data_IF_128577886430
#
_entry.id   IF_128577886430
#
_cell.length_a   1.000
_cell.length_b   1.000
_cell.length_c   1.000
_cell.angle_alpha   90.00
_cell.angle_beta   90.00
_cell.angle_gamma   90.00
#
_symmetry.space_group_name_H-M   'P 1'
#
loop_
_entity.id
_entity.type
_entity.pdbx_description
1 polymer ?
#
# COMPACT_ATOMS: atom_id res chain seq x y z
N UNK A 1 -3.81 9.26 9.65
CA UNK A 1 -3.62 10.73 8.92
C UNK A 1 -4.81 10.76 8.10
N UNK A 2 -5.28 9.88 7.34
CA UNK A 2 -6.25 10.13 6.30
C UNK A 2 -7.59 10.80 7.20
N UNK A 3 -8.18 10.02 8.50
CA UNK A 3 -8.78 10.60 9.33
C UNK A 3 -9.08 11.59 9.59
N UNK A 4 -7.79 11.80 10.19
CA UNK A 4 -7.57 13.46 10.88
C UNK A 4 -7.37 14.48 9.54
N UNK A 5 -7.69 14.52 8.48
CA UNK A 5 -7.91 15.28 6.98
C UNK A 5 -9.39 15.17 6.76
N UNK A 6 -9.77 14.29 6.53
CA UNK A 6 -11.63 14.20 6.41
C UNK A 6 -12.19 14.13 7.22
N UNK A 7 -12.16 14.39 8.77
CA UNK A 7 -13.54 14.53 9.63
C UNK A 7 -13.67 16.21 9.74
N UNK A 8 -12.78 16.93 9.04
CA UNK A 8 -12.91 18.28 9.42
C UNK A 8 -13.84 18.76 8.29
N UNK A 9 -14.38 18.02 7.32
CA UNK A 9 -15.67 18.25 5.69
C UNK A 9 -15.94 17.32 6.29
N UNK A 10 -15.69 15.85 6.54
CA UNK A 10 -16.85 14.54 6.18
C UNK A 10 -17.61 13.92 7.36
N UNK A 11 -18.25 13.39 7.40
CA UNK A 11 -18.06 11.98 8.76
C UNK A 11 -17.87 11.44 8.52
N UNK A 12 -17.01 11.11 9.29
CA UNK A 12 -15.59 10.02 9.30
C UNK A 12 -16.57 9.25 10.28
N UNK A 13 -16.59 7.52 9.90
CA UNK A 13 -16.84 6.18 10.75
C UNK A 13 -15.36 5.41 10.50
N UNK A 14 -15.05 5.16 11.22
CA UNK A 14 -13.96 4.00 11.24
C UNK A 14 -14.57 2.38 11.66
N UNK A 15 -13.95 1.81 10.92
CA UNK A 15 -13.98 0.11 11.41
C UNK A 15 -12.69 -0.44 11.11
N UNK A 16 -12.47 -0.97 12.68
CA UNK A 16 -10.73 -1.94 12.74
C UNK A 16 -10.91 -2.66 13.98
N UNK A 17 -10.33 -3.88 13.72
CA UNK A 17 -10.39 -4.62 15.49
C UNK A 17 -9.59 -4.03 16.43
N UNK A 18 -8.60 -2.87 16.14
CA UNK A 18 -7.79 -2.11 17.05
C UNK A 18 -8.16 -1.07 17.53
N UNK A 19 -7.68 -0.38 18.90
CA UNK A 19 -8.43 0.52 18.97
C UNK A 19 -7.96 2.11 18.50
N UNK A 20 -8.78 2.64 17.87
CA UNK A 20 -8.06 4.14 17.63
C UNK A 20 -7.94 5.43 18.99
N UNK A 21 -6.60 4.74 20.23
CA UNK A 21 -7.17 5.93 21.09
C UNK A 21 -7.30 7.55 21.04
N UNK A 22 -5.98 8.07 19.86
CA UNK A 22 -6.29 9.70 19.48
C UNK A 22 -7.11 9.53 18.27
N UNK A 23 -8.00 9.37 18.75
CA UNK A 23 -9.21 9.52 17.18
C UNK A 23 -9.70 10.78 18.02
N UNK A 24 -9.96 12.02 16.73
CA UNK A 24 -10.95 13.30 16.70
C UNK A 24 -11.98 13.12 17.56
N UNK A 25 -12.54 13.86 18.25
CA UNK A 25 -14.04 13.63 19.03
C UNK A 25 -15.12 13.70 18.31
N UNK A 26 -15.05 13.23 17.28
CA UNK A 26 -16.36 13.75 16.10
C UNK A 26 -16.27 12.49 15.31
N UNK A 27 -15.34 11.55 15.08
CA UNK A 27 -15.18 10.42 14.95
C UNK A 27 -15.58 9.33 15.45
N UNK A 28 -16.19 8.38 14.70
CA UNK A 28 -17.13 7.54 15.17
C UNK A 28 -16.43 6.00 14.52
N UNK A 29 -15.99 5.53 15.77
CA UNK A 29 -15.09 4.14 15.81
C UNK A 29 -15.73 2.71 16.40
N UNK A 30 -15.89 2.27 15.52
CA UNK A 30 -16.30 0.92 15.84
C UNK A 30 -14.98 -0.33 15.91
N UNK A 31 -14.91 -0.65 17.00
CA UNK A 31 -13.55 -1.81 17.52
C UNK A 31 -14.31 -3.45 17.08
N UNK A 32 -14.53 -3.14 15.72
CA UNK A 32 -15.02 -4.60 14.97
C UNK A 32 -14.23 -5.71 14.21
N UNK A 33 -14.13 -6.33 13.95
CA UNK A 33 -13.57 -7.54 12.77
C UNK A 33 -14.82 -7.65 11.96
N UNK A 34 -14.51 -6.52 10.41
CA UNK A 34 -14.89 -6.86 9.11
C UNK A 34 -16.27 -7.92 8.85
N UNK A 35 -15.62 -9.06 9.08
CA UNK A 35 -16.50 -10.38 9.37
C UNK A 35 -17.60 -10.85 10.10
N UNK A 36 -17.98 -9.69 11.09
CA UNK A 36 -18.61 -10.49 12.37
C UNK A 36 -20.22 -9.03 11.75
N UNK A 37 -21.30 -10.02 11.59
CA UNK A 37 -22.61 -9.28 12.15
C UNK A 37 -22.70 -7.73 12.51
N UNK A 38 -22.08 -7.41 13.28
CA UNK A 38 -22.22 -6.25 13.92
C UNK A 38 -21.41 -4.99 12.90
N UNK A 39 -20.46 -5.61 11.81
CA UNK A 39 -20.23 -4.64 10.85
C UNK A 39 -21.71 -4.10 10.20
N UNK A 40 -22.14 -5.41 9.40
CA UNK A 40 -23.26 -4.77 8.84
C UNK A 40 -24.29 -3.87 9.96
N UNK A 41 -24.58 -4.36 11.14
CA UNK A 41 -25.65 -2.73 11.39
C UNK A 41 -24.87 -1.73 11.50
N UNK A 42 -23.41 -2.18 11.01
CA UNK A 42 -22.34 -0.46 11.19
C UNK A 42 -23.32 0.18 9.35
N UNK A 43 -23.15 -0.25 8.45
CA UNK A 43 -23.45 0.30 7.45
C UNK A 43 -25.06 0.66 7.29
N UNK A 44 -26.39 -0.32 7.95
CA UNK A 44 -27.51 0.30 8.08
C UNK A 44 -27.90 1.31 9.02
N UNK A 45 -26.78 1.61 9.65
CA UNK A 45 -27.09 2.69 10.93
C UNK A 45 -26.65 4.18 10.52
N UNK A 46 -24.94 3.87 9.78
CA UNK A 46 -24.60 5.08 9.40
C UNK A 46 -25.09 5.58 8.03
N UNK A 47 -25.46 5.11 7.53
CA UNK A 47 -25.96 5.32 5.96
C UNK A 47 -24.67 5.99 5.21
N UNK A 48 -23.50 4.42 5.10
CA UNK A 48 -22.41 4.64 4.37
C UNK A 48 -22.54 5.06 2.96
N UNK A 49 -22.06 6.27 2.46
CA UNK A 49 -21.82 7.03 0.93
C UNK A 49 -20.58 6.54 0.50
N UNK A 50 -19.27 6.30 1.32
CA UNK A 50 -18.14 5.61 0.68
C UNK A 50 -17.68 5.00 1.41
N UNK A 51 -16.83 3.98 0.81
CA UNK A 51 -15.72 3.08 1.82
C UNK A 51 -14.26 3.62 1.38
N UNK A 52 -13.17 3.44 2.21
CA UNK A 52 -12.21 3.43 1.66
C UNK A 52 -11.54 2.54 2.66
N UNK A 53 -11.27 1.38 2.03
CA UNK A 53 -10.37 0.13 2.24
C UNK A 53 -8.87 0.40 2.24
N UNK A 54 -8.54 0.37 3.54
CA UNK A 54 -6.93 0.54 4.02
C UNK A 54 -6.42 -0.78 4.43
N UNK A 55 -7.32 -1.88 5.00
CA UNK A 55 -7.35 -2.68 5.68
C UNK A 55 -6.59 -4.21 5.22
N UNK A 56 -4.93 -3.98 4.48
CA UNK A 56 -4.41 -5.18 4.07
C UNK A 56 -3.82 -5.35 5.20
N UNK A 57 -3.38 -7.12 5.78
CA UNK A 57 -2.57 -7.28 6.67
C UNK A 57 -1.25 -7.88 6.00
N UNK A 58 -0.23 -7.06 6.26
CA UNK A 58 1.23 -7.50 5.24
C UNK A 58 2.28 -8.38 6.47
N UNK A 59 1.69 -8.42 7.85
CA UNK A 59 2.78 -9.00 8.21
C UNK A 59 2.63 -10.37 7.72
N UNK A 60 4.35 -11.25 7.53
CA UNK A 60 4.32 -11.94 6.90
C UNK A 60 4.30 -13.46 8.01
N UNK A 61 4.18 -12.43 9.32
CA UNK A 61 4.78 -13.51 10.57
C UNK A 61 3.46 -14.30 11.13
N UNK A 62 2.05 -13.52 10.52
CA UNK A 62 0.76 -14.06 10.69
C UNK A 62 0.64 -15.00 9.53
N UNK A 63 0.34 -16.27 9.91
CA UNK A 63 -0.31 -17.49 9.49
C UNK A 63 -1.07 -17.16 7.90
N UNK A 64 -0.77 -17.85 7.16
CA UNK A 64 -1.23 -17.75 5.60
C UNK A 64 -2.76 -18.08 5.67
N UNK A 65 -3.13 -19.17 6.27
CA UNK A 65 -4.57 -19.38 6.30
C UNK A 65 -5.02 -17.68 7.13
N UNK A 66 -4.60 -17.33 7.97
CA UNK A 66 -5.50 -15.90 8.90
C UNK A 66 -5.32 -14.85 7.99
N UNK A 67 -4.00 -14.75 7.38
CA UNK A 67 -3.98 -13.49 6.56
C UNK A 67 -4.77 -13.85 5.66
N UNK A 68 -4.89 -14.53 4.64
CA UNK A 68 -6.18 -15.15 3.70
C UNK A 68 -7.00 -14.26 4.29
N UNK A 69 -7.90 -15.22 5.06
CA UNK A 69 -9.04 -14.55 5.94
C UNK A 69 -9.76 -13.50 5.95
N UNK A 70 -8.33 -12.70 6.56
CA UNK A 70 -8.33 -11.11 6.61
C UNK A 70 -8.13 -10.16 5.69
N UNK A 71 -7.58 -10.51 4.87
CA UNK A 71 -7.13 -9.55 3.11
C UNK A 71 -8.48 -10.42 2.28
N UNK A 72 -8.86 -11.24 2.35
CA UNK A 72 -10.25 -11.65 1.04
C UNK A 72 -11.27 -12.13 1.54
N UNK A 73 -11.09 -12.51 2.84
CA UNK A 73 -12.70 -13.07 2.58
C UNK A 73 -13.07 -11.64 3.84
N UNK A 74 -12.79 -11.02 4.57
CA UNK A 74 -12.77 -9.88 4.72
C UNK A 74 -12.84 -8.77 3.60
N UNK A 75 -12.08 -8.77 2.93
CA UNK A 75 -12.85 -7.86 1.52
C UNK A 75 -13.68 -8.36 0.73
N UNK A 76 -14.00 -9.43 0.63
CA UNK A 76 -15.01 -9.93 -0.21
C UNK A 76 -16.51 -9.54 0.73
N UNK A 77 -16.48 -10.29 2.13
CA UNK A 77 -18.30 -9.25 3.11
C UNK A 77 -17.76 -8.03 2.89
N UNK A 78 -17.12 -7.37 2.88
CA UNK A 78 -17.01 -5.82 2.88
C UNK A 78 -17.83 -5.01 1.09
N UNK A 79 -17.42 -6.38 0.55
CA UNK A 79 -18.10 -5.61 -1.39
C UNK A 79 -19.47 -6.31 -0.85
N UNK A 80 -20.06 -7.28 -0.59
CA UNK A 80 -21.18 -7.52 -0.34
C UNK A 80 -22.06 -6.68 0.68
N UNK A 81 -21.12 -6.14 1.35
CA UNK A 81 -22.33 -4.91 2.26
C UNK A 81 -22.32 -3.68 1.35
N UNK A 82 -21.15 -3.63 0.53
CA UNK A 82 -21.26 -2.06 -0.50
C UNK A 82 -22.53 -2.59 -1.68
N UNK A 83 -22.94 -3.68 -1.80
CA UNK A 83 -23.66 -3.97 -2.87
C UNK A 83 -25.50 -3.83 -1.85
N UNK A 84 -25.01 -4.73 -1.01
CA UNK A 84 -26.50 -4.61 -0.15
C UNK A 84 -26.93 -3.24 0.09
N UNK A 85 -25.90 -2.28 0.41
CA UNK A 85 -26.58 -0.89 1.16
C UNK A 85 -26.16 0.16 0.48
N UNK A 86 -25.95 0.02 -1.31
CA UNK A 86 -26.08 0.57 -2.29
C UNK A 86 -25.12 1.75 -2.36
N UNK A 87 -24.10 1.53 -1.32
CA UNK A 87 -22.86 2.38 -1.41
C UNK A 87 -22.14 3.13 -2.71
N UNK A 88 -22.22 4.36 -3.06
CA UNK A 88 -21.74 5.01 -4.01
C UNK A 88 -20.78 5.18 -4.45
N UNK A 89 -19.59 4.80 -3.69
CA UNK A 89 -18.02 4.40 -3.94
C UNK A 89 -17.26 3.80 -3.20
N UNK A 90 -16.15 3.46 -3.80
CA UNK A 90 -15.42 2.73 -2.87
C UNK A 90 -13.93 2.61 -3.21
N UNK A 91 -13.19 2.86 -2.86
CA UNK A 91 -11.51 3.54 -2.78
C UNK A 91 -10.40 2.58 -1.99
N UNK A 92 -9.80 1.90 -2.68
CA UNK A 92 -9.19 0.18 -2.17
C UNK A 92 -7.84 1.23 -2.63
N UNK A 93 -7.36 1.24 -1.22
CA UNK A 93 -5.74 0.74 -1.03
C UNK A 93 -5.31 -0.02 -1.54
N UNK A 94 -4.15 -0.41 -2.65
CA UNK A 94 -3.93 -1.45 -3.52
C UNK A 94 -2.14 -1.55 -3.08
N UNK A 95 -1.12 -1.42 -4.31
CA UNK A 95 0.29 -1.35 -4.50
C UNK A 95 0.83 -1.70 -5.62
N UNK A 96 1.76 -0.96 -6.19
CA UNK A 96 2.50 -1.44 -7.11
C UNK A 96 3.19 -2.56 -6.92
N UNK A 97 3.61 -2.90 -5.72
CA UNK A 97 4.32 -4.21 -5.63
C UNK A 97 3.27 -5.65 -5.96
N UNK A 98 1.96 -4.84 -6.57
CA UNK A 98 1.50 -6.65 -7.57
C UNK A 98 1.62 -6.71 -8.75
N UNK A 99 2.68 -6.00 -9.37
CA UNK A 99 3.33 -6.24 -10.70
C UNK A 99 4.21 -6.97 -10.30
N UNK A 100 5.18 -6.92 -8.99
CA UNK A 100 6.63 -7.58 -9.19
C UNK A 100 7.97 -7.06 -9.71
N UNK A 101 8.70 -7.57 -9.14
CA UNK A 101 10.35 -6.70 -9.91
C UNK A 101 10.78 -7.93 -10.35
N UNK A 102 10.81 -7.79 -11.83
CA UNK A 102 11.54 -8.45 -12.68
C UNK A 102 12.51 -8.39 -13.41
N UNK A 103 13.57 -9.22 -14.14
CA UNK A 103 14.03 -8.16 -14.70
C UNK A 103 14.33 -7.76 -16.23
N UNK A 104 12.61 -8.31 -16.71
CA UNK A 104 12.30 -7.79 -18.15
C UNK A 104 11.30 -6.77 -17.86
N UNK A 105 11.00 -6.48 -16.83
CA UNK A 105 9.99 -5.14 -16.35
C UNK A 105 10.55 -3.77 -17.54
N UNK A 106 9.79 -3.54 -17.74
CA UNK A 106 9.73 -2.23 -18.75
C UNK A 106 10.22 -1.18 -18.00
N UNK A 107 10.61 0.50 -18.14
CA UNK A 107 11.16 1.08 -16.97
C UNK A 107 10.25 1.71 -16.46
N UNK A 108 8.59 1.75 -16.88
CA UNK A 108 7.81 1.90 -15.98
C UNK A 108 6.60 1.43 -16.39
N UNK A 109 5.65 0.73 -15.56
CA UNK A 109 4.90 -0.10 -15.70
C UNK A 109 3.32 0.52 -15.49
N UNK A 110 2.25 0.39 -16.69
CA UNK A 110 1.34 0.93 -17.01
C UNK A 110 -0.41 0.46 -15.80
N UNK A 111 -1.06 0.68 -15.90
CA UNK A 111 -1.80 0.07 -15.16
C UNK A 111 -2.77 -1.52 -15.38
N UNK A 112 -2.47 -1.57 -17.07
CA UNK A 112 -2.62 -2.37 -17.49
C UNK A 112 -1.53 -3.91 -17.52
N UNK A 113 -0.76 -3.43 -17.09
CA UNK A 113 0.73 -4.28 -16.66
C UNK A 113 0.20 -5.40 -16.51
N UNK A 114 0.57 -6.59 -16.40
CA UNK A 114 0.73 -8.14 -15.63
C UNK A 114 0.75 -7.84 -14.19
N UNK A 115 -0.10 -8.44 -13.74
CA UNK A 115 0.28 -8.62 -11.84
C UNK A 115 0.60 -9.73 -11.30
N UNK A 116 2.23 -9.78 -11.68
CA UNK A 116 3.05 -11.07 -11.40
C UNK A 116 3.99 -11.24 -10.34
N UNK A 117 3.27 -10.20 -9.27
CA UNK A 117 4.33 -10.05 -8.03
C UNK A 117 3.73 -11.90 -7.19
N UNK A 118 3.53 -12.42 -7.62
CA UNK A 118 2.58 -13.38 -6.30
C UNK A 118 4.29 -14.50 -6.89
N UNK A 119 5.16 -14.38 -7.91
CA UNK A 119 5.33 -15.46 -8.28
C UNK A 119 7.08 -16.04 -6.99
N UNK A 120 6.96 -15.38 -5.95
CA UNK A 120 7.89 -15.34 -4.71
C UNK A 120 7.56 -15.00 -3.38
N UNK A 121 6.04 -14.58 -3.09
CA UNK A 121 5.94 -14.26 -1.75
C UNK A 121 4.83 -14.26 -1.46
N UNK A 122 3.80 -15.16 -0.74
CA UNK A 122 2.46 -15.37 0.08
C UNK A 122 1.65 -14.04 0.24
N UNK A 123 2.58 -13.41 0.98
CA UNK A 123 1.72 -12.40 1.16
C UNK A 123 1.51 -11.61 -0.02
N UNK A 124 2.26 -11.25 -1.34
CA UNK A 124 1.86 -10.47 -2.38
C UNK A 124 0.49 -10.96 -3.19
N UNK A 125 0.40 -12.45 -2.95
CA UNK A 125 -0.54 -13.40 -3.17
C UNK A 125 -2.07 -12.65 -2.49
N UNK A 126 -2.21 -12.48 -1.76
CA UNK A 126 -3.59 -12.05 -1.07
C UNK A 126 -3.56 -10.61 -1.42
N UNK A 127 -2.47 -9.71 -1.75
CA UNK A 127 -2.66 -8.11 -2.47
C UNK A 127 -2.91 -8.02 -3.56
N UNK A 128 -2.70 -8.97 -4.60
CA UNK A 128 -3.32 -9.63 -6.13
C UNK A 128 -4.36 -9.49 -6.26
N UNK A 129 -4.84 -11.18 -5.01
CA UNK A 129 -5.97 -11.58 -5.36
C UNK A 129 -7.01 -10.52 -4.75
N UNK A 130 -6.90 -9.64 -3.92
CA UNK A 130 -7.59 -8.44 -3.64
C UNK A 130 -7.92 -7.43 -4.66
N UNK A 131 -6.43 -6.99 -5.37
CA UNK A 131 -6.89 -5.63 -6.58
C UNK A 131 -7.43 -6.79 -7.97
N UNK A 132 -7.56 -8.12 -7.68
CA UNK A 132 -8.19 -8.66 -8.60
C UNK A 132 -9.65 -8.73 -8.64
N UNK A 133 -10.37 -8.86 -7.29
CA UNK A 133 -11.40 -9.04 -6.81
C UNK A 133 -12.39 -7.24 -6.76
N UNK A 134 -11.42 -6.11 -6.90
CA UNK A 134 -11.40 -4.89 -6.74
C UNK A 134 -11.60 -4.43 -8.02
N UNK A 135 -11.27 -4.82 -9.36
CA UNK A 135 -11.22 -4.75 -10.80
C UNK A 135 -12.72 -5.49 -10.92
N UNK A 136 -12.75 -7.24 -10.69
CA UNK A 136 -14.05 -7.77 -10.99
C UNK A 136 -15.58 -7.38 -10.34
N UNK A 137 -15.09 -6.25 -9.03
CA UNK A 137 -16.31 -5.58 -8.78
C UNK A 137 -16.21 -4.32 -9.13
N UNK A 138 -15.25 -3.42 -9.91
CA UNK A 138 -15.49 -2.30 -10.87
C UNK A 138 -16.40 -2.93 -11.81
N UNK A 139 -16.16 -3.57 -12.75
CA UNK A 139 -16.82 -4.30 -13.90
C UNK A 139 -18.39 -4.76 -13.57
N UNK A 140 -18.72 -5.29 -12.94
CA UNK A 140 -19.89 -6.04 -12.55
C UNK A 140 -20.54 -4.94 -11.67
N UNK A 141 -20.30 -3.73 -11.05
CA UNK A 141 -21.15 -3.16 -10.38
C UNK A 141 -20.65 -1.59 -10.60
N UNK A 142 -21.03 -1.10 -11.81
CA UNK A 142 -20.86 0.27 -12.57
C UNK A 142 -21.55 1.28 -12.10
N UNK A 143 -22.38 1.17 -10.97
CA UNK A 143 -23.58 1.96 -10.26
C UNK A 143 -22.49 2.09 -9.19
N UNK A 144 -21.40 1.61 -8.68
CA UNK A 144 -20.78 2.20 -7.76
C UNK A 144 -19.23 2.38 -8.15
N UNK A 145 -19.20 3.72 -7.88
CA UNK A 145 -17.73 4.51 -8.29
C UNK A 145 -16.49 3.76 -7.60
N UNK A 146 -16.01 3.01 -8.49
CA UNK A 146 -14.73 2.11 -8.12
C UNK A 146 -13.46 2.80 -8.12
N UNK A 147 -12.44 3.26 -7.09
CA UNK A 147 -10.97 3.67 -7.30
C UNK A 147 -10.21 2.60 -6.80
N UNK A 148 -9.23 2.13 -7.68
CA UNK A 148 -8.01 1.03 -6.82
C UNK A 148 -7.02 2.16 -7.22
N UNK A 149 -5.81 2.36 -6.39
CA UNK A 149 -4.95 3.26 -6.14
C UNK A 149 -3.61 1.80 -5.73
N UNK A 150 -2.60 2.34 -6.91
CA UNK A 150 -1.79 1.56 -6.47
C UNK A 150 -0.30 2.46 -6.36
N UNK A 151 -0.21 2.99 -4.94
CA UNK A 151 1.27 3.52 -4.83
C UNK A 151 2.80 2.91 -5.10
N UNK A 152 3.46 3.33 -5.68
CA UNK A 152 4.70 2.92 -5.62
C UNK A 152 5.11 2.51 -3.76
N UNK A 153 6.51 2.85 -3.66
CA UNK A 153 6.87 2.96 -2.20
C UNK A 153 6.37 4.11 -1.39
N UNK A 154 5.44 3.99 -0.51
CA UNK A 154 4.92 4.56 0.34
C UNK A 154 6.03 4.95 1.34
N UNK A 155 7.10 6.18 1.86
CA UNK A 155 7.71 6.69 2.50
C UNK A 155 7.44 8.01 3.47
N UNK A 156 7.91 7.85 4.52
CA UNK A 156 7.64 8.89 5.70
C UNK A 156 7.38 8.29 7.06
N UNK A 157 6.58 8.67 8.20
CA UNK A 157 6.28 8.39 9.24
C UNK A 157 5.81 6.75 9.11
N UNK A 158 5.17 6.46 8.25
CA UNK A 158 5.04 5.19 7.96
C UNK A 158 5.61 3.62 8.45
N UNK A 159 5.08 2.68 8.95
CA UNK A 159 5.68 1.27 9.73
C UNK A 159 5.57 0.43 8.35
N UNK A 160 6.15 0.53 7.37
CA UNK A 160 5.87 -0.70 6.13
C UNK A 160 7.49 -1.05 5.91
N UNK A 161 7.15 -2.02 4.99
CA UNK A 161 8.75 -2.97 5.06
C UNK A 161 9.89 -1.80 4.00
N UNK A 162 9.36 -1.23 3.34
CA UNK A 162 10.29 -0.11 2.32
C UNK A 162 10.54 0.96 3.47
N UNK A 163 9.85 1.46 4.40
CA UNK A 163 10.50 2.27 5.22
C UNK A 163 11.47 1.92 6.59
N UNK A 164 10.98 0.66 7.07
CA UNK A 164 11.76 -0.15 7.98
C UNK A 164 12.85 -0.56 7.53
N UNK A 165 12.88 -1.01 5.64
CA UNK A 165 14.36 -1.25 5.22
C UNK A 165 15.57 -0.13 5.51
N UNK A 166 14.65 0.97 5.02
CA UNK A 166 15.62 2.18 5.23
C UNK A 166 16.03 2.80 6.28
N UNK A 167 15.64 2.45 7.53
CA UNK A 167 16.04 2.96 8.80
C UNK A 167 16.84 1.93 9.09
N UNK A 168 17.05 1.28 9.01
CA UNK A 168 18.19 0.06 9.23
C UNK A 168 19.46 0.71 9.08
N UNK A 169 20.51 0.90 10.14
CA UNK A 169 21.72 1.48 10.22
C UNK A 169 22.80 0.77 9.16
N UNK A 170 22.81 -0.28 9.09
CA UNK A 170 23.05 -1.23 8.02
C UNK A 170 22.40 -2.09 7.12
N UNK A 171 21.90 -1.67 6.39
CA UNK A 171 20.78 -2.45 5.58
C UNK A 171 21.60 -3.35 4.41
N UNK A 172 21.20 -4.54 4.23
CA UNK A 172 21.71 -5.51 2.99
C UNK A 172 21.09 -4.99 1.50
N UNK A 173 22.42 -5.39 1.03
CA UNK A 173 22.16 -4.96 -0.45
C UNK A 173 22.85 -6.26 -1.43
N UNK A 174 22.53 -6.41 -2.37
CA UNK A 174 22.94 -7.29 -3.44
C UNK A 174 23.99 -7.31 -3.48
N UNK A 175 24.97 -7.38 -3.72
CA UNK A 175 26.29 -7.70 -4.82
C UNK A 175 26.03 -6.84 -6.42
N UNK A 176 26.52 -6.42 -7.68
CA UNK A 176 26.07 -6.25 -8.95
C UNK A 176 25.08 -5.39 -9.26
N UNK A 177 24.07 -4.75 -7.88
CA UNK A 177 22.68 -4.47 -8.43
C UNK A 177 22.85 -2.99 -7.77
N UNK A 178 21.82 -1.74 -8.14
CA UNK A 178 21.65 -0.96 -8.01
C UNK A 178 20.58 -0.66 -8.37
N UNK A 179 19.29 -1.20 -8.00
CA UNK A 179 18.11 -0.80 -8.52
C UNK A 179 17.67 0.73 -8.34
N UNK A 180 17.06 1.21 -8.92
CA UNK A 180 16.47 2.54 -9.35
C UNK A 180 14.63 2.06 -8.48
N UNK A 181 14.45 3.00 -7.52
CA UNK A 181 13.53 3.69 -7.07
C UNK A 181 12.47 4.39 -6.84
N UNK A 182 11.36 4.67 -7.20
CA UNK A 182 10.48 5.45 -6.98
C UNK A 182 9.93 5.39 -5.94
N UNK A 183 9.70 6.30 -5.14
CA UNK A 183 8.98 6.90 -3.63
C UNK A 183 7.51 8.39 -4.00
N UNK A 184 6.63 7.64 -3.07
CA UNK A 184 5.19 8.51 -2.87
C UNK A 184 5.46 8.72 -1.17
N UNK A 185 5.25 10.19 -0.90
CA UNK A 185 4.98 10.97 0.11
C UNK A 185 3.88 10.16 0.83
N UNK A 186 4.21 9.96 2.48
CA UNK A 186 2.34 8.87 2.96
C UNK A 186 1.33 10.58 2.97
N UNK A 187 1.57 11.40 2.70
CA UNK A 187 0.49 12.88 2.99
C UNK A 187 0.32 12.76 1.71
N UNK A 188 1.03 12.42 0.49
CA UNK A 188 0.69 12.59 -0.58
C UNK A 188 -0.17 11.45 -1.10
N UNK A 189 0.07 10.38 -0.30
CA UNK A 189 -1.52 8.86 -0.84
C UNK A 189 -2.98 9.51 -0.16
N UNK A 190 -2.34 10.14 1.05
CA UNK A 190 -3.80 10.86 1.74
C UNK A 190 -4.66 11.64 1.04
N UNK A 191 -3.83 12.52 -0.06
CA UNK A 191 -4.02 13.42 -0.79
C UNK A 191 -4.76 12.66 -2.50
N UNK A 192 -4.14 11.60 -2.57
CA UNK A 192 -4.68 11.00 -3.77
C UNK A 192 -6.05 10.10 -3.28
N UNK A 193 -5.99 9.60 -2.09
CA UNK A 193 -7.33 9.39 -1.65
C UNK A 193 -8.51 10.32 -1.60
N UNK A 194 -7.81 11.80 -1.14
CA UNK A 194 -9.25 12.72 -0.98
C UNK A 194 -9.44 12.90 -2.59
N UNK A 195 -8.46 13.38 -3.81
CA UNK A 195 -9.16 12.81 -4.76
C UNK A 195 -9.97 11.74 -5.76
N UNK A 196 -9.62 10.49 -5.35
CA UNK A 196 -10.35 9.53 -5.40
C UNK A 196 -11.89 9.54 -4.71
N UNK A 197 -12.05 10.08 -3.66
CA UNK A 197 -13.44 10.14 -3.25
C UNK A 197 -14.18 11.39 -3.69
N UNK A 198 -13.61 12.49 -4.57
CA UNK A 198 -14.54 13.38 -5.65
C UNK A 198 -15.46 12.39 -6.51
N UNK A 199 -16.37 12.62 -7.03
CA UNK A 199 -17.69 12.61 -7.58
C UNK A 199 -17.09 12.27 -9.05
N UNK A 200 -17.25 11.06 -9.63
CA UNK A 200 -17.52 10.87 -11.03
C UNK A 200 -15.64 10.27 -11.06
N UNK A 201 -14.48 10.37 -9.98
CA UNK A 201 -13.24 9.76 -10.33
C UNK A 201 -13.89 7.93 -10.41
N UNK A 202 -13.22 7.10 -10.99
CA UNK A 202 -13.25 5.81 -11.35
C UNK A 202 -12.00 5.16 -12.11
N UNK A 203 -11.97 3.89 -11.82
CA UNK A 203 -10.33 3.55 -12.44
C UNK A 203 -9.68 2.84 -11.70
N UNK A 204 -8.48 2.47 -12.10
CA UNK A 204 -7.48 1.89 -12.07
C UNK A 204 -5.99 2.97 -11.70
N UNK A 205 -5.38 3.41 -10.85
CA UNK A 205 -4.44 4.17 -10.98
C UNK A 205 -3.11 4.00 -10.02
N UNK A 206 -2.17 4.37 -10.87
CA UNK A 206 -0.37 3.81 -10.48
C UNK A 206 -0.29 5.69 -9.30
N UNK A 207 0.20 5.34 -8.47
CA UNK A 207 0.84 6.49 -7.67
C UNK A 207 1.99 6.42 -7.77
N UNK A 208 2.75 7.84 -7.87
CA UNK A 208 4.11 7.45 -7.71
C UNK A 208 4.37 9.16 -7.10
N UNK A 209 5.68 9.71 -6.57
CA UNK A 209 6.22 10.82 -6.26
C UNK A 209 7.19 11.18 -7.45
N UNK A 210 7.63 12.75 -7.49
CA UNK A 210 8.40 13.09 -8.51
C UNK A 210 9.72 12.27 -8.54
N UNK A 211 10.12 11.94 -9.63
CA UNK A 211 11.62 11.35 -9.96
C UNK A 211 12.19 10.13 -9.68
N UNK A 212 13.01 9.34 -9.65
CA UNK A 212 13.28 8.43 -9.26
C UNK A 212 15.55 8.40 -8.52
N UNK A 213 15.51 7.68 -8.60
CA UNK A 213 17.10 7.19 -7.71
C UNK A 213 17.58 5.88 -7.26
N UNK A 214 18.65 5.80 -7.81
CA UNK A 214 19.21 4.87 -7.44
C UNK A 214 19.23 4.29 -6.02
N UNK A 215 19.14 3.26 -5.24
CA UNK A 215 19.64 2.61 -4.10
C UNK A 215 20.54 3.07 -3.18
N UNK A 216 21.66 3.12 -3.82
CA UNK A 216 22.80 3.48 -3.54
C UNK A 216 23.13 5.15 -2.68
N UNK A 217 22.42 5.86 -3.91
CA UNK A 217 22.45 7.26 -3.62
C UNK A 217 21.07 7.78 -2.27
N UNK A 218 20.17 6.59 -2.38
CA UNK A 218 19.10 7.01 -0.77
C UNK A 218 20.02 6.99 0.43
N UNK A 219 20.71 5.59 0.58
CA UNK A 219 21.54 5.38 1.66
C UNK A 219 22.79 6.22 1.72
N UNK A 220 23.24 6.96 0.84
CA UNK A 220 23.84 8.08 0.64
C UNK A 220 23.30 9.16 1.66
N UNK A 221 22.45 9.82 0.99
CA UNK A 221 21.15 10.53 1.80
C UNK A 221 21.11 10.60 3.42
N UNK A 222 20.41 9.23 3.14
CA UNK A 222 20.32 8.43 4.97
C UNK A 222 21.44 8.68 5.86
N UNK A 223 22.63 8.97 5.23
CA UNK A 223 24.01 8.33 5.76
C UNK A 223 23.81 6.84 6.71
N UNK A 224 23.90 5.82 5.76
CA UNK A 224 23.41 4.66 5.88
C UNK A 224 24.99 3.59 5.28
N UNK A 225 24.93 2.96 5.78
CA UNK A 225 26.65 1.93 5.01
C UNK A 225 25.82 0.45 5.07
N UNK A 226 24.96 0.45 3.21
CA UNK A 226 25.00 -0.55 3.55
C UNK A 226 25.84 -2.09 3.42
N UNK A 227 25.77 -3.23 3.46
CA UNK A 227 26.18 -3.96 3.54
C UNK A 227 25.97 -5.16 2.32
N UNK A 228 27.02 -5.07 1.54
CA UNK A 228 26.92 -5.88 0.02
C UNK A 228 27.02 -7.49 0.33
N UNK A 229 25.91 -8.19 0.24
CA UNK A 229 25.93 -9.89 0.20
C UNK A 229 25.85 -10.32 -1.34
N UNK A 230 26.55 -11.28 -1.60
CA UNK A 230 26.80 -12.31 -3.14
C UNK A 230 25.19 -12.96 -3.17
N UNK A 231 25.06 -12.70 -4.48
CA UNK A 231 23.09 -13.09 -4.56
C UNK A 231 22.83 -14.40 -4.09
N UNK A 232 23.83 -15.18 -4.63
CA UNK A 232 23.62 -16.86 -4.02
C UNK A 232 23.64 -16.48 -2.60
N UNK A 233 23.62 -16.02 -1.81
CA UNK A 233 23.76 -16.09 -0.32
C UNK A 233 23.06 -15.35 0.54
N UNK A 234 22.51 -14.59 -0.14
CA UNK A 234 21.49 -13.20 0.37
C UNK A 234 20.29 -14.13 0.92
N UNK A 235 19.54 -14.69 -0.37
CA UNK A 235 18.60 -15.90 0.29
C UNK A 235 18.72 -16.30 1.55
N UNK A 236 19.75 -17.20 2.01
CA UNK A 236 19.92 -17.76 2.98
C UNK A 236 20.65 -16.94 4.37
N UNK A 237 20.90 -16.01 3.93
CA UNK A 237 21.37 -14.55 4.96
C UNK A 237 19.80 -14.52 5.45
N UNK A 238 18.66 -13.49 4.48
CA UNK A 238 17.78 -13.00 4.57
C UNK A 238 16.71 -14.03 5.35
N UNK A 239 16.82 -15.36 4.99
CA UNK A 239 15.76 -16.36 5.72
C UNK A 239 15.97 -16.60 7.15
N UNK A 240 17.19 -16.88 7.56
CA UNK A 240 17.44 -16.96 8.21
C UNK A 240 17.95 -15.61 9.57
N UNK A 241 17.97 -14.72 9.35
CA UNK A 241 17.69 -12.98 9.71
C UNK A 241 16.09 -13.13 10.35
N UNK A 242 15.39 -13.10 9.35
CA UNK A 242 13.55 -13.30 9.37
C UNK A 242 13.31 -14.56 10.29
N UNK A 243 14.00 -15.37 10.10
CA UNK A 243 13.55 -16.34 11.04
C UNK A 243 13.89 -15.88 12.13
N UNK A 244 15.17 -15.64 12.97
CA UNK A 244 15.75 -15.28 13.86
C UNK A 244 14.74 -13.97 14.69
N UNK A 245 13.66 -13.26 13.91
CA UNK A 245 13.30 -11.85 14.07
C UNK A 245 14.62 -10.64 13.97
N UNK A 246 15.87 -11.28 13.44
CA UNK A 246 16.82 -10.34 13.23
C UNK A 246 16.59 -8.91 12.60
N UNK A 247 15.54 -9.53 11.29
CA UNK A 247 15.16 -8.44 10.12
C UNK A 247 13.73 -8.83 9.97
N UNK A 248 13.02 -7.62 9.81
CA UNK A 248 11.56 -7.55 9.58
C UNK A 248 11.22 -7.32 7.87
N UNK A 249 12.34 -7.70 7.42
CA UNK A 249 12.34 -7.83 5.42
C UNK A 249 13.05 -9.33 5.27
N UNK A 250 11.43 -9.66 4.62
CA UNK A 250 11.72 -11.16 4.38
C UNK A 250 12.75 -11.62 2.81
N UNK A 251 12.82 -12.68 3.17
CA UNK A 251 13.65 -12.90 1.57
C UNK A 251 13.38 -12.80 0.38
N UNK A 252 11.84 -13.04 0.26
CA UNK A 252 11.18 -12.87 -1.10
C UNK A 252 10.90 -11.46 -1.57
N UNK A 253 11.25 -11.07 -0.67
CA UNK A 253 11.79 -9.30 -1.20
C UNK A 253 13.24 -8.84 -1.57
N UNK A 254 13.60 -9.35 -1.40
CA UNK A 254 15.55 -9.47 -2.12
C UNK A 254 15.30 -9.29 -3.85
N UNK A 255 14.56 -9.35 -4.21
CA UNK A 255 14.08 -8.78 -5.86
C UNK A 255 13.81 -7.52 -5.97
N UNK A 256 13.09 -6.91 -4.94
CA UNK A 256 13.10 -5.37 -5.36
C UNK A 256 14.72 -4.69 -4.50
N UNK A 257 15.27 -5.85 -4.35
CA UNK A 257 16.91 -4.97 -4.22
C UNK A 257 17.92 -5.31 -5.38
N UNK A 258 17.11 -6.30 -6.33
CA UNK A 258 17.81 -6.08 -8.06
C UNK A 258 17.14 -5.47 -9.23
N UNK A 259 15.86 -5.79 -9.12
CA UNK A 259 14.83 -5.54 -10.25
C UNK A 259 14.35 -4.40 -10.10
N UNK A 260 13.96 -3.87 -11.04
CA UNK A 260 12.85 -2.28 -10.80
C UNK A 260 12.03 -2.76 -10.48
N UNK A 261 10.41 -1.99 -10.01
CA UNK A 261 9.27 -2.42 -10.09
C UNK A 261 8.80 -0.28 -9.71
N UNK A 262 9.13 -0.18 -11.24
CA UNK A 262 8.66 1.39 -11.36
C UNK A 262 7.61 1.83 -11.85
N UNK A 263 6.43 2.75 -11.63
CA UNK A 263 4.96 2.76 -12.37
C UNK A 263 4.99 4.19 -13.00
N UNK A 264 4.47 4.20 -13.99
CA UNK A 264 3.47 5.32 -14.72
C UNK A 264 2.61 6.17 -13.93
N UNK A 265 2.75 6.87 -13.31
CA UNK A 265 1.45 7.96 -13.03
C UNK A 265 1.09 8.68 -13.51
N UNK A 266 0.87 8.91 -15.14
CA UNK A 266 0.44 9.63 -15.91
C UNK A 266 -1.21 9.68 -16.39
N UNK A 267 -1.47 8.30 -15.58
CA UNK A 267 -3.23 8.54 -15.95
C UNK A 267 -3.70 8.84 -14.31
N UNK A 268 -3.21 9.15 -13.23
CA UNK A 268 -3.27 9.59 -11.95
C UNK A 268 -3.16 11.41 -12.40
N UNK A 269 -2.15 11.85 -12.93
CA UNK A 269 -2.29 13.06 -13.43
C UNK A 269 -3.27 13.96 -14.09
N UNK A 270 -3.69 12.83 -15.23
CA UNK A 270 -4.62 13.20 -16.30
C UNK A 270 -5.90 12.92 -15.43
N UNK A 271 -6.53 12.05 -15.20
CA UNK A 271 -7.73 11.27 -15.18
C UNK A 271 -8.22 11.94 -13.39
N UNK A 272 -7.29 11.62 -12.71
CA UNK A 272 -7.91 11.68 -11.47
C UNK A 272 -7.35 12.99 -10.78
N UNK A 273 -6.60 13.92 -11.78
CA UNK A 273 -6.39 15.30 -11.13
C UNK A 273 -4.98 15.53 -9.98
N UNK A 274 -4.48 14.16 -9.74
CA UNK A 274 -3.77 13.83 -8.69
C UNK A 274 -2.07 14.27 -8.94
N UNK A 275 -1.20 15.57 -8.10
CA UNK A 275 -0.16 15.88 -8.54
C UNK A 275 0.84 15.40 -7.00
N UNK A 276 1.55 14.67 -7.01
CA UNK A 276 2.41 14.99 -5.70
C UNK A 276 2.68 16.29 -5.30
N UNK A 277 3.12 16.39 -4.01
CA UNK A 277 3.05 17.61 -3.59
C UNK A 277 4.53 17.67 -3.28
N UNK A 278 5.31 16.59 -2.42
CA UNK A 278 6.69 16.06 -1.81
C UNK A 278 7.47 16.20 -2.78
N UNK A 279 8.78 16.10 -3.36
CA UNK A 279 9.83 15.88 -3.97
C UNK A 279 10.39 14.74 -3.49
N UNK A 280 10.94 14.11 -4.20
CA UNK A 280 11.61 12.88 -3.94
C UNK A 280 12.78 12.75 -2.27
N UNK A 281 13.40 13.83 -2.64
CA UNK A 281 14.10 14.17 -1.06
C UNK A 281 13.32 14.20 0.13
N UNK A 282 12.23 15.29 -0.02
CA UNK A 282 11.77 15.36 1.30
C UNK A 282 11.20 14.49 1.57
N UNK A 283 10.49 13.13 0.78
CA UNK A 283 9.76 12.00 0.83
C UNK A 283 11.02 11.13 1.62
N UNK A 284 12.48 11.16 1.05
CA UNK A 284 13.41 10.29 1.81
C UNK A 284 13.71 10.43 3.04
N UNK A 285 13.89 11.85 3.52
CA UNK A 285 14.35 12.66 4.42
C UNK A 285 13.72 12.34 5.64
N UNK A 286 11.82 12.30 5.35
CA UNK A 286 10.73 11.71 5.90
C UNK A 286 10.89 10.36 6.91
N UNK A 287 11.72 9.51 5.78
CA UNK A 287 11.77 8.64 6.50
C UNK A 287 12.61 8.01 8.39
N UNK A 288 13.70 9.11 8.33
CA UNK A 288 13.95 8.91 9.05
C UNK A 288 13.60 10.61 10.53
N UNK A 289 12.83 11.58 9.77
CA UNK A 289 12.90 12.71 10.79
C UNK A 289 11.32 12.38 11.47
N UNK A 290 11.86 12.66 12.74
CA UNK A 290 10.50 12.41 13.79
C UNK A 290 8.79 12.85 13.34
N UNK A 291 7.71 12.22 13.59
CA UNK A 291 6.95 12.98 12.93
C UNK A 291 6.42 14.30 13.47
N UNK A 292 6.68 15.51 13.00
CA UNK A 292 6.11 16.93 13.93
C UNK A 292 4.37 16.98 14.76
#
# INVERSE_FOLDING_TARGET
LLVRRLHRTERVVGIDRRRFPDKPKDVIHYQVDVRRKKTRDVFRTERVAAVVHLGVLHDPRVGERERHNWNIVAFQKLLDYIVEYEVKKLVVLSSAAVYGPHADNPQFLAEDAPLLGAQGFGAIRDLIELDMLAQSFFWRHPDTETVILRPCHILGGVHNAASNYLRLERPVTVMGFDPMMQAIHELDVVRAIEHALRPGAKGIFNLRGPGEMPLSKIFRKLGTSPIPIPGALATTVLDRAFRYHLSSFPAPELDHLRYVCMVDGTRAREVLGFTPAYDLEQTIEAVVSPRA
#
